data_IF_063633724653
#
_entry.id   IF_063633724653
#
_cell.length_a   1.000
_cell.length_b   1.000
_cell.length_c   1.000
_cell.angle_alpha   90.00
_cell.angle_beta   90.00
_cell.angle_gamma   90.00
#
_symmetry.space_group_name_H-M   'P 1'
#
loop_
_entity.id
_entity.type
_entity.pdbx_description
1 polymer ?
#
# COMPACT_ATOMS: atom_id res chain seq x y z
N UNK A 1 -20.24 42.38 -48.07
CA UNK A 1 -20.77 40.71 -48.48
C UNK A 1 -21.19 40.22 -46.94
N UNK A 2 -22.39 40.07 -46.94
CA UNK A 2 -23.36 40.56 -45.26
C UNK A 2 -22.98 38.64 -44.68
N UNK A 3 -22.94 39.05 -43.40
CA UNK A 3 -23.03 38.01 -42.28
C UNK A 3 -23.60 38.28 -41.28
N UNK A 4 -24.69 38.03 -40.75
CA UNK A 4 -25.56 38.69 -40.02
C UNK A 4 -25.34 37.95 -38.95
N UNK A 5 -25.97 38.25 -37.33
CA UNK A 5 -25.75 37.65 -35.82
C UNK A 5 -26.60 36.82 -35.83
N UNK A 6 -26.23 35.50 -34.29
CA UNK A 6 -26.57 34.69 -34.03
C UNK A 6 -26.94 35.48 -32.51
N UNK A 7 -27.87 35.58 -32.14
CA UNK A 7 -28.55 35.74 -31.25
C UNK A 7 -28.79 34.44 -30.20
N UNK A 8 -29.24 34.77 -28.83
CA UNK A 8 -29.90 33.67 -27.96
C UNK A 8 -29.55 32.58 -27.85
N UNK A 9 -29.24 31.96 -26.09
CA UNK A 9 -30.36 32.04 -25.52
C UNK A 9 -29.72 31.61 -23.95
N UNK A 10 -29.68 31.83 -23.04
CA UNK A 10 -29.35 31.14 -22.01
C UNK A 10 -30.41 30.28 -21.04
N UNK A 11 -29.30 29.60 -21.12
CA UNK A 11 -30.34 28.19 -20.28
C UNK A 11 -29.34 27.77 -18.85
N UNK A 12 -29.50 28.73 -17.82
CA UNK A 12 -28.84 28.48 -16.41
C UNK A 12 -30.23 27.15 -15.64
N UNK A 13 -29.83 26.20 -15.69
CA UNK A 13 -30.24 25.52 -15.10
C UNK A 13 -29.75 24.16 -13.72
N UNK A 14 -29.86 24.42 -12.25
CA UNK A 14 -29.66 23.91 -11.66
C UNK A 14 -28.37 23.19 -11.11
N UNK A 15 -27.42 23.66 -10.08
CA UNK A 15 -26.69 23.66 -9.10
C UNK A 15 -27.19 22.55 -8.69
N UNK A 16 -27.05 20.83 -8.42
CA UNK A 16 -27.67 20.45 -6.93
C UNK A 16 -26.17 20.24 -5.99
N UNK A 17 -26.52 21.37 -4.80
CA UNK A 17 -25.64 21.17 -3.81
C UNK A 17 -25.53 19.90 -3.62
N UNK A 18 -24.96 19.15 -3.26
CA UNK A 18 -24.58 17.80 -2.88
C UNK A 18 -24.31 17.86 -1.34
N UNK A 19 -24.93 18.55 -0.11
CA UNK A 19 -24.43 18.77 0.74
C UNK A 19 -23.99 17.36 2.20
N UNK A 20 -22.77 16.73 1.65
CA UNK A 20 -22.39 15.42 1.93
C UNK A 20 -21.61 15.82 3.23
N UNK A 21 -22.26 15.43 4.61
CA UNK A 21 -21.84 15.57 5.90
C UNK A 21 -20.66 14.62 5.97
N UNK A 22 -19.53 15.70 6.46
CA UNK A 22 -17.68 15.27 6.56
C UNK A 22 -17.97 14.43 7.98
N UNK A 23 -18.36 13.22 7.54
CA UNK A 23 -18.05 11.62 8.92
C UNK A 23 -16.58 11.77 9.00
N UNK A 24 -16.11 12.84 9.97
CA UNK A 24 -14.80 12.60 10.38
C UNK A 24 -14.77 11.49 11.53
N UNK A 25 -14.67 10.39 10.61
CA UNK A 25 -14.08 9.31 11.64
C UNK A 25 -12.99 8.78 11.73
N UNK A 26 -12.55 9.57 12.87
CA UNK A 26 -11.48 9.60 13.48
C UNK A 26 -10.76 7.94 13.35
N UNK A 27 -9.82 7.42 12.33
CA UNK A 27 -8.96 5.77 12.21
C UNK A 27 -8.52 6.14 12.72
N UNK A 28 -8.43 5.65 14.39
CA UNK A 28 -7.55 5.25 15.19
C UNK A 28 -6.54 3.97 14.68
N UNK A 29 -5.70 4.47 14.03
CA UNK A 29 -4.70 3.60 12.76
C UNK A 29 -4.07 2.58 14.29
N UNK A 30 -4.49 1.69 14.15
CA UNK A 30 -3.89 0.27 15.65
C UNK A 30 -2.76 0.00 14.16
N UNK A 31 -1.31 0.61 15.26
CA UNK A 31 -0.11 0.26 14.72
C UNK A 31 0.09 -1.20 14.71
N UNK A 32 0.28 -2.04 13.67
CA UNK A 32 0.48 -3.19 13.32
C UNK A 32 1.42 -3.77 13.85
N UNK A 33 1.26 -4.67 14.74
CA UNK A 33 2.36 -5.37 15.29
C UNK A 33 3.28 -5.96 13.85
N UNK A 34 4.72 -5.86 14.36
CA UNK A 34 5.59 -5.85 13.26
C UNK A 34 5.29 -7.70 13.39
N UNK A 35 5.96 -7.87 12.38
CA UNK A 35 5.97 -9.42 11.96
C UNK A 35 6.74 -10.20 13.19
N UNK A 36 6.09 -11.72 13.33
CA UNK A 36 6.79 -12.88 14.63
C UNK A 36 7.81 -13.20 13.44
N UNK A 37 8.12 -14.29 14.28
CA UNK A 37 9.24 -15.11 14.13
C UNK A 37 7.93 -16.69 13.86
N UNK A 38 8.34 -16.46 12.13
CA UNK A 38 7.71 -18.34 11.53
C UNK A 38 6.43 -17.80 10.83
N UNK A 39 5.84 -16.12 11.31
CA UNK A 39 5.27 -15.60 10.19
C UNK A 39 5.21 -15.55 8.62
N UNK A 40 4.56 -16.26 7.74
CA UNK A 40 4.37 -15.91 6.49
C UNK A 40 5.09 -13.97 6.16
N UNK A 41 5.92 -13.95 5.02
CA UNK A 41 5.92 -13.00 4.20
C UNK A 41 5.67 -12.69 2.79
N UNK A 42 5.54 -11.49 2.27
CA UNK A 42 5.10 -11.80 0.85
C UNK A 42 6.65 -11.28 0.10
N UNK A 43 6.72 -11.59 -1.26
CA UNK A 43 7.81 -11.64 -2.42
C UNK A 43 8.81 -10.08 -2.36
N UNK A 44 8.06 -8.86 -1.71
CA UNK A 44 8.18 -7.92 -1.62
C UNK A 44 9.08 -7.84 -0.60
N UNK A 45 9.21 -9.20 0.52
CA UNK A 45 9.82 -8.66 1.86
C UNK A 45 10.92 -9.26 2.52
N UNK A 46 10.61 -10.33 1.12
CA UNK A 46 12.18 -11.22 1.04
C UNK A 46 13.17 -10.19 1.26
N UNK A 47 14.71 -10.51 2.10
CA UNK A 47 15.50 -9.75 2.21
C UNK A 47 15.29 -8.58 3.01
N UNK A 48 13.78 -8.48 3.75
CA UNK A 48 13.92 -7.13 4.72
C UNK A 48 14.34 -7.80 6.01
N UNK A 49 14.76 -6.72 7.14
CA UNK A 49 14.60 -7.17 8.30
C UNK A 49 14.13 -6.41 9.64
N UNK A 50 13.59 -6.97 10.34
CA UNK A 50 12.63 -6.61 11.67
C UNK A 50 12.97 -7.06 12.96
N UNK A 51 12.78 -6.55 14.05
CA UNK A 51 12.92 -6.90 15.23
C UNK A 51 11.32 -7.27 15.64
N UNK A 52 11.28 -8.32 16.69
CA UNK A 52 10.08 -8.69 17.24
C UNK A 52 9.82 -8.33 18.50
N UNK A 53 9.08 -8.24 19.23
CA UNK A 53 8.08 -7.54 20.39
C UNK A 53 9.36 -8.55 21.45
N UNK A 54 9.82 -9.22 21.07
CA UNK A 54 11.03 -9.91 22.38
C UNK A 54 11.66 -9.32 22.33
N UNK A 55 12.41 -8.25 21.60
CA UNK A 55 14.03 -8.16 20.65
C UNK A 55 14.76 -8.90 19.59
N UNK A 56 14.29 -9.98 19.29
CA UNK A 56 14.52 -10.76 18.54
C UNK A 56 14.57 -10.20 16.60
N UNK A 57 15.78 -10.13 16.58
CA UNK A 57 16.14 -10.00 15.23
C UNK A 57 15.36 -10.90 13.74
N UNK A 58 15.02 -10.49 12.94
CA UNK A 58 14.36 -11.40 11.93
C UNK A 58 14.76 -11.00 10.83
N UNK A 59 14.54 -11.74 9.64
CA UNK A 59 14.87 -11.66 7.99
C UNK A 59 14.02 -12.52 7.68
N UNK A 60 12.88 -11.99 6.36
CA UNK A 60 12.57 -12.50 5.59
C UNK A 60 13.24 -13.16 4.91
N UNK A 61 13.11 -14.64 5.08
CA UNK A 61 13.61 -15.68 4.01
C UNK A 61 12.88 -16.72 3.69
N UNK A 62 13.01 -17.25 2.33
CA UNK A 62 11.77 -18.63 1.63
C UNK A 62 10.60 -18.11 2.01
N UNK A 63 10.12 -16.78 1.94
CA UNK A 63 8.79 -16.34 2.51
C UNK A 63 8.14 -16.68 4.16
N UNK A 64 9.10 -16.98 5.05
CA UNK A 64 9.06 -16.54 6.34
C UNK A 64 9.97 -15.91 7.24
N UNK A 65 9.58 -15.19 8.00
CA UNK A 65 10.36 -14.88 8.64
C UNK A 65 11.33 -15.80 9.70
N UNK A 66 12.35 -15.46 10.15
CA UNK A 66 13.48 -16.38 10.48
C UNK A 66 14.49 -15.24 11.44
N UNK A 67 15.19 -16.38 12.36
CA UNK A 67 16.12 -15.60 13.46
C UNK A 67 16.78 -15.13 12.15
N UNK A 68 17.48 -13.60 12.48
CA UNK A 68 18.54 -13.11 11.50
C UNK A 68 19.98 -13.26 12.48
N UNK A 69 21.03 -14.10 11.56
CA UNK A 69 22.00 -14.33 12.09
C UNK A 69 23.61 -13.58 11.27
N UNK A 70 22.95 -12.80 10.58
CA UNK A 70 23.81 -11.91 9.64
C UNK A 70 23.77 -12.78 8.14
N UNK A 71 22.86 -13.63 7.56
CA UNK A 71 22.89 -14.41 6.26
C UNK A 71 22.31 -13.43 5.46
N UNK A 72 22.44 -14.08 4.37
CA UNK A 72 22.15 -12.90 2.78
C UNK A 72 20.57 -14.16 3.03
N UNK A 73 19.75 -13.59 2.57
CA UNK A 73 18.31 -13.80 2.28
C UNK A 73 18.05 -15.06 1.00
N UNK A 74 17.49 -16.20 1.00
CA UNK A 74 17.21 -16.83 -0.15
C UNK A 74 16.07 -17.03 -0.45
N UNK A 75 15.60 -17.00 -1.87
CA UNK A 75 14.72 -17.31 -2.53
C UNK A 75 14.57 -18.19 -3.59
N UNK A 76 13.61 -19.35 -3.98
CA UNK A 76 13.43 -19.76 -4.92
C UNK A 76 13.32 -19.61 -6.04
N UNK A 77 12.53 -18.48 -6.34
CA UNK A 77 12.27 -17.85 -7.33
C UNK A 77 13.46 -16.91 -7.91
N UNK A 78 14.31 -16.45 -7.37
CA UNK A 78 15.57 -15.50 -7.99
C UNK A 78 17.21 -16.66 -7.73
N UNK A 79 16.79 -17.70 -6.60
CA UNK A 79 18.14 -18.23 -6.60
C UNK A 79 17.89 -19.60 -7.67
N UNK A 80 16.86 -19.93 -8.17
CA UNK A 80 16.88 -21.11 -8.80
C UNK A 80 16.37 -20.73 -10.63
N UNK A 81 16.78 -19.24 -10.90
CA UNK A 81 16.75 -18.83 -11.96
C UNK A 81 17.68 -19.37 -13.23
N UNK A 82 17.06 -20.17 -14.10
CA UNK A 82 18.27 -20.94 -15.21
C UNK A 82 18.91 -19.56 -15.96
N UNK A 83 20.80 -19.94 -16.05
CA UNK A 83 21.12 -18.83 -16.32
C UNK A 83 21.03 -19.05 -18.36
#
# INVERSE_FOLDING_TARGET
>A
MSFAPRRLTATALLGLALAGGAATVGAATAQAAGPGLGDSCIGAEVGKRAVTADGTRILCSEYRWVVDHGQRPSHSWADDQPR
#
